data_IF_158586777369
#
_entry.id   IF_158586777369
#
_cell.length_a   1.000
_cell.length_b   1.000
_cell.length_c   1.000
_cell.angle_alpha   90.00
_cell.angle_beta   90.00
_cell.angle_gamma   90.00
#
_symmetry.space_group_name_H-M   'P 1'
#
loop_
_entity.id
_entity.type
_entity.pdbx_description
1 polymer ?
#
# COMPACT_ATOMS: atom_id res chain seq x y z
N UNK A 1 -13.83 6.78 -12.76
CA UNK A 1 -14.99 6.23 -12.26
C UNK A 1 -15.59 5.80 -13.39
N UNK A 2 -15.74 6.86 -14.45
CA UNK A 2 -16.69 7.33 -15.48
C UNK A 2 -16.45 5.83 -16.24
N UNK A 3 -14.98 5.03 -16.78
CA UNK A 3 -14.40 3.97 -17.00
C UNK A 3 -14.93 2.51 -16.60
N UNK A 4 -15.04 2.65 -15.24
CA UNK A 4 -15.47 1.49 -14.33
C UNK A 4 -17.07 1.12 -14.76
N UNK A 5 -17.78 2.39 -14.84
CA UNK A 5 -19.32 2.53 -14.89
C UNK A 5 -19.46 2.37 -16.75
N UNK A 6 -18.53 2.52 -17.34
CA UNK A 6 -18.72 2.19 -18.78
C UNK A 6 -18.80 0.53 -19.20
N UNK A 7 -18.05 -0.18 -18.06
CA UNK A 7 -18.17 -1.71 -18.29
C UNK A 7 -19.56 -2.48 -17.47
N UNK A 8 -20.11 -1.45 -16.27
CA UNK A 8 -21.03 -2.75 -16.49
C UNK A 8 -22.69 -1.96 -17.06
N UNK A 9 -23.50 -3.17 -17.08
CA UNK A 9 -24.62 -3.50 -17.91
C UNK A 9 -25.30 -2.25 -17.70
N UNK A 10 -26.43 -1.80 -18.90
CA UNK A 10 -26.72 -0.41 -18.60
C UNK A 10 -28.04 -0.69 -17.43
N UNK A 11 -28.43 -1.62 -17.31
CA UNK A 11 -29.60 -1.83 -15.68
C UNK A 11 -28.88 -1.75 -14.78
N UNK A 12 -27.44 -1.62 -14.39
CA UNK A 12 -26.36 -1.16 -13.36
C UNK A 12 -26.46 -0.02 -12.99
N UNK A 13 -26.46 1.01 -14.63
CA UNK A 13 -25.93 2.39 -14.53
C UNK A 13 -27.13 3.21 -13.80
N UNK A 14 -28.37 2.87 -14.13
CA UNK A 14 -29.32 3.34 -13.76
C UNK A 14 -30.26 3.09 -12.73
N UNK A 15 -30.27 1.76 -11.77
CA UNK A 15 -30.47 1.59 -10.70
C UNK A 15 -29.64 1.55 -9.27
N UNK A 16 -29.69 2.16 -8.62
CA UNK A 16 -29.59 2.37 -6.95
C UNK A 16 -28.27 1.99 -7.12
N UNK A 17 -27.88 2.93 -5.65
CA UNK A 17 -26.50 2.81 -5.03
C UNK A 17 -26.56 1.67 -4.50
N UNK A 18 -27.21 0.51 -4.67
CA UNK A 18 -27.20 -1.02 -3.76
C UNK A 18 -27.79 -2.06 -4.91
N UNK A 19 -26.60 -2.91 -5.43
CA UNK A 19 -27.03 -3.41 -7.30
C UNK A 19 -26.99 -4.92 -6.23
N UNK A 20 -27.65 -5.10 -5.60
CA UNK A 20 -27.79 -6.60 -4.93
C UNK A 20 -28.54 -7.73 -5.52
N UNK A 21 -29.25 -6.84 -6.12
CA UNK A 21 -30.43 -8.07 -7.86
C UNK A 21 -29.36 -8.49 -8.66
N UNK A 22 -28.66 -7.51 -8.99
CA UNK A 22 -27.83 -8.08 -10.42
C UNK A 22 -26.68 -8.36 -9.71
N UNK A 23 -25.82 -8.45 -8.19
CA UNK A 23 -24.84 -9.72 -7.55
C UNK A 23 -25.34 -10.55 -7.61
N UNK A 24 -26.53 -11.03 -7.19
CA UNK A 24 -27.15 -12.28 -7.22
C UNK A 24 -27.75 -13.11 -8.18
N UNK A 25 -27.70 -11.95 -9.52
CA UNK A 25 -28.01 -13.48 -10.45
C UNK A 25 -26.09 -13.34 -11.47
N UNK A 26 -25.50 -12.79 -10.50
CA UNK A 26 -23.79 -12.66 -11.06
C UNK A 26 -22.64 -13.14 -9.65
N UNK A 27 -22.84 -14.43 -9.45
CA UNK A 27 -22.07 -14.87 -8.03
C UNK A 27 -20.65 -15.00 -8.66
N UNK A 28 -20.21 -15.10 -9.93
CA UNK A 28 -18.61 -15.00 -10.41
C UNK A 28 -18.04 -13.88 -9.75
N UNK A 29 -18.99 -12.69 -9.94
CA UNK A 29 -18.25 -10.74 -9.55
C UNK A 29 -18.00 -10.89 -8.14
N UNK A 30 -19.25 -11.79 -7.49
CA UNK A 30 -19.07 -11.83 -5.59
C UNK A 30 -17.86 -12.13 -5.49
N UNK A 31 -17.72 -13.49 -6.04
CA UNK A 31 -16.27 -14.49 -5.73
C UNK A 31 -14.88 -13.36 -6.41
N UNK A 32 -15.38 -12.81 -7.19
CA UNK A 32 -14.10 -12.11 -7.64
C UNK A 32 -13.50 -11.11 -7.09
N UNK A 33 -14.73 -10.60 -6.05
CA UNK A 33 -14.60 -9.10 -5.28
C UNK A 33 -14.11 -9.60 -3.85
N UNK A 34 -14.04 -11.20 -3.30
CA UNK A 34 -14.54 -11.50 -2.18
C UNK A 34 -12.65 -11.99 -2.45
N UNK A 35 -12.37 -12.35 -3.46
CA UNK A 35 -10.63 -12.87 -3.66
C UNK A 35 -9.93 -11.54 -3.48
N UNK A 36 -10.51 -10.47 -4.11
CA UNK A 36 -9.59 -9.12 -3.60
C UNK A 36 -9.77 -8.68 -2.42
N UNK A 37 -10.95 -8.36 -1.97
CA UNK A 37 -11.10 -8.25 -0.88
C UNK A 37 -10.63 -8.86 0.40
N UNK A 38 -11.02 -10.05 0.69
CA UNK A 38 -9.79 -10.99 1.58
C UNK A 38 -8.70 -11.15 1.27
N UNK A 39 -7.80 -10.97 0.37
CA UNK A 39 -6.38 -11.05 0.41
C UNK A 39 -6.04 -9.53 0.31
N UNK A 40 -6.38 -8.46 0.60
CA UNK A 40 -6.23 -6.95 0.33
C UNK A 40 -6.13 -6.41 1.83
N UNK A 41 -7.07 -7.58 2.83
CA UNK A 41 -7.19 -7.50 4.08
C UNK A 41 -6.35 -7.97 4.82
N UNK A 42 -6.10 -9.21 4.28
CA UNK A 42 -5.26 -9.95 4.98
C UNK A 42 -3.75 -9.64 5.14
N UNK A 43 -3.08 -8.71 3.33
CA UNK A 43 -2.24 -8.33 3.94
C UNK A 43 -1.64 -6.92 4.78
N UNK A 44 -3.28 -6.26 4.49
CA UNK A 44 -3.17 -5.09 5.48
C UNK A 44 -2.74 -5.51 6.91
N UNK A 45 -3.86 -6.54 7.00
CA UNK A 45 -3.82 -6.82 8.95
C UNK A 45 -2.86 -7.76 9.06
N UNK A 46 -1.92 -8.47 8.27
CA UNK A 46 -0.30 -8.82 8.41
C UNK A 46 0.71 -7.94 8.68
N UNK A 47 0.63 -6.27 8.11
CA UNK A 47 1.34 -5.07 7.83
C UNK A 47 0.88 -4.69 9.32
N UNK A 48 -0.50 -4.68 9.69
CA UNK A 48 -0.05 -3.99 11.74
C UNK A 48 -0.29 -5.32 12.45
N UNK A 49 -0.28 -6.33 12.12
CA UNK A 49 0.43 -7.30 13.46
C UNK A 49 1.81 -7.31 13.36
N UNK A 50 2.61 -6.98 12.68
CA UNK A 50 4.11 -6.30 12.63
C UNK A 50 4.28 -5.43 13.39
N UNK A 51 3.58 -3.87 13.50
CA UNK A 51 3.75 -3.32 14.13
C UNK A 51 3.37 -3.70 15.70
N UNK A 52 2.26 -4.64 15.77
CA UNK A 52 1.45 -4.80 16.85
C UNK A 52 2.94 -5.90 17.81
N UNK A 53 3.23 -6.45 17.15
CA UNK A 53 4.82 -7.63 17.52
C UNK A 53 5.55 -6.70 18.22
N UNK A 54 5.91 -5.76 17.56
CA UNK A 54 7.03 -4.71 17.36
C UNK A 54 7.03 -3.98 18.69
N UNK A 55 5.78 -3.71 18.71
CA UNK A 55 5.41 -2.51 20.30
C UNK A 55 5.34 -3.58 21.21
N UNK A 56 5.04 -4.95 21.33
CA UNK A 56 4.86 -6.07 22.15
C UNK A 56 6.32 -6.72 22.83
N UNK A 57 7.08 -6.29 21.55
CA UNK A 57 8.84 -6.71 22.27
C UNK A 57 9.19 -5.90 22.58
N UNK A 58 8.71 -4.53 22.91
CA UNK A 58 9.07 -2.94 23.50
C UNK A 58 8.31 -2.68 24.73
N UNK A 59 7.51 -3.63 24.96
CA UNK A 59 6.52 -2.96 26.27
C UNK A 59 6.20 -2.21 26.21
N UNK A 60 5.73 -1.98 24.69
CA UNK A 60 4.56 -0.64 23.99
C UNK A 60 3.50 -1.14 24.08
N UNK A 61 2.66 -0.48 25.10
CA UNK A 61 1.50 -0.83 24.60
C UNK A 61 0.26 -0.35 23.43
N UNK A 62 -0.35 -1.42 22.46
CA UNK A 62 -1.06 -1.10 21.50
C UNK A 62 -2.48 -1.89 21.27
N UNK A 63 -3.27 -1.15 20.53
CA UNK A 63 -4.53 -2.28 20.26
C UNK A 63 -3.75 -3.51 19.57
N UNK A 64 -5.15 -4.32 19.32
CA UNK A 64 -5.06 -5.15 18.07
C UNK A 64 -5.56 -4.40 17.23
N UNK A 65 -5.20 -4.78 16.00
CA UNK A 65 -5.63 -4.13 14.78
C UNK A 65 -6.87 -3.96 14.80
N UNK A 66 -7.14 -2.79 13.91
CA UNK A 66 -8.85 -2.53 13.92
C UNK A 66 -9.18 -2.28 12.44
N UNK A 67 -9.93 -3.05 11.79
CA UNK A 67 -10.26 -2.64 10.65
C UNK A 67 -11.65 -1.69 10.52
N UNK A 68 -11.03 -0.53 9.46
CA UNK A 68 -11.92 0.31 9.29
C UNK A 68 -12.48 -0.10 8.04
N UNK A 69 -14.43 0.00 8.41
CA UNK A 69 -15.05 -0.35 7.74
C UNK A 69 -15.44 0.85 6.83
N UNK A 70 -15.16 0.59 5.15
CA UNK A 70 -15.21 2.04 4.31
C UNK A 70 -16.18 1.77 3.28
N UNK A 71 -16.89 2.60 2.92
CA UNK A 71 -17.42 2.48 1.74
C UNK A 71 -16.84 2.28 0.15
N UNK A 72 -15.60 1.68 -0.04
CA UNK A 72 -14.34 1.65 -0.86
C UNK A 72 -15.05 0.22 -1.46
N UNK A 73 -14.19 0.01 -2.88
CA UNK A 73 -13.84 -1.22 -3.63
C UNK A 73 -13.30 -2.37 -2.58
N UNK A 74 -12.25 -2.08 -1.51
CA UNK A 74 -12.34 -2.77 -0.95
C UNK A 74 -13.50 -3.37 0.39
N UNK A 75 -13.88 -2.60 0.76
CA UNK A 75 -15.03 -2.69 1.66
C UNK A 75 -14.10 -2.23 3.13
N UNK A 76 -12.40 -1.69 3.31
CA UNK A 76 -12.15 -1.08 4.23
C UNK A 76 -11.40 0.13 3.82
N UNK A 77 -11.35 1.09 4.77
CA UNK A 77 -10.23 2.09 4.75
C UNK A 77 -8.65 1.61 4.75
N UNK A 78 -8.68 0.55 5.20
CA UNK A 78 -7.21 -0.17 6.15
C UNK A 78 -7.70 -1.06 7.17
N UNK A 79 -6.52 -1.47 7.92
CA UNK A 79 -6.21 -1.60 9.18
C UNK A 79 -5.64 -0.67 10.06
N UNK A 80 -5.73 -0.75 11.05
CA UNK A 80 -4.75 0.34 12.02
C UNK A 80 -4.67 -0.18 13.60
N UNK A 81 -3.75 -0.01 14.21
CA UNK A 81 -3.46 -0.39 15.81
C UNK A 81 -3.35 1.11 15.99
N UNK A 82 -3.35 1.00 17.11
CA UNK A 82 -3.42 2.43 17.76
C UNK A 82 -2.64 2.03 18.94
N UNK A 83 -0.78 2.71 18.98
CA UNK A 83 0.10 3.01 19.92
C UNK A 83 -0.82 3.64 21.39
N UNK A 84 -0.71 3.27 22.71
CA UNK A 84 -1.07 3.76 23.64
C UNK A 84 -0.50 4.32 24.96
N UNK A 85 0.78 4.08 24.73
CA UNK A 85 2.34 4.42 25.45
C UNK A 85 3.32 5.16 24.21
N UNK A 86 3.84 5.93 24.79
CA UNK A 86 5.42 7.05 24.42
C UNK A 86 5.92 5.76 24.17
N UNK A 87 6.51 6.04 23.03
CA UNK A 87 7.50 5.21 22.54
C UNK A 87 9.38 5.32 22.93
N UNK A 88 9.87 4.64 23.65
CA UNK A 88 10.88 4.85 24.89
C UNK A 88 12.64 5.21 24.28
N UNK A 89 12.71 5.14 23.32
CA UNK A 89 13.93 5.37 22.23
C UNK A 89 13.66 4.83 21.07
N UNK A 90 15.16 5.60 20.07
CA UNK A 90 14.59 5.50 18.68
C UNK A 90 15.16 3.85 18.42
N UNK A 91 15.69 3.12 19.33
CA UNK A 91 15.88 1.62 18.71
C UNK A 91 14.35 1.12 18.54
N UNK A 92 13.22 1.27 19.68
CA UNK A 92 11.44 1.03 19.52
C UNK A 92 11.17 1.73 18.75
N UNK A 93 11.40 2.29 17.77
CA UNK A 93 10.69 3.47 16.68
C UNK A 93 11.16 2.61 15.53
N UNK A 94 12.63 2.42 15.64
CA UNK A 94 13.21 2.07 14.26
C UNK A 94 12.28 0.70 13.89
N UNK A 95 12.24 -0.69 15.22
CA UNK A 95 11.36 -1.73 15.03
C UNK A 95 10.32 -1.57 14.45
N UNK A 96 9.49 -0.83 15.48
CA UNK A 96 7.80 -0.33 15.08
C UNK A 96 7.62 0.19 13.89
N UNK A 97 8.46 1.03 13.14
CA UNK A 97 8.58 1.81 11.86
C UNK A 97 9.02 0.78 10.31
N UNK A 98 9.29 -0.39 11.00
CA UNK A 98 9.71 -1.25 10.05
C UNK A 98 9.53 -2.64 9.80
N UNK A 99 9.20 -3.08 10.85
CA UNK A 99 8.03 -4.67 10.78
C UNK A 99 6.87 -4.70 10.40
N UNK A 100 6.17 -3.86 10.25
CA UNK A 100 4.51 -3.07 8.97
C UNK A 100 5.04 -3.31 8.35
N UNK A 101 5.85 -2.59 7.25
CA UNK A 101 6.11 -2.17 5.83
C UNK A 101 6.94 -3.88 5.40
N UNK A 102 7.77 -4.44 6.44
CA UNK A 102 8.33 -5.66 6.03
C UNK A 102 7.31 -7.02 5.74
N UNK A 103 6.70 -6.81 6.98
CA UNK A 103 5.29 -7.90 6.90
C UNK A 103 4.29 -7.99 6.06
N UNK A 104 4.05 -6.62 5.83
CA UNK A 104 2.84 -6.43 4.66
C UNK A 104 3.97 -6.41 3.19
N UNK A 105 5.10 -5.69 2.90
CA UNK A 105 5.91 -6.65 2.11
C UNK A 105 5.63 -8.02 1.55
N UNK A 106 5.87 -9.11 2.75
CA UNK A 106 6.23 -10.32 2.58
C UNK A 106 5.12 -10.75 1.92
N UNK A 107 3.72 -10.41 2.71
CA UNK A 107 2.58 -10.90 2.34
C UNK A 107 1.87 -10.29 0.89
N UNK A 108 2.34 -9.14 0.73
CA UNK A 108 2.35 -8.90 -0.84
C UNK A 108 2.75 -9.91 -2.02
N UNK A 109 4.18 -10.25 -1.20
CA UNK A 109 5.13 -11.51 -2.36
C UNK A 109 4.24 -12.53 -2.57
N UNK A 110 3.31 -12.87 -1.39
CA UNK A 110 3.27 -14.38 -1.45
C UNK A 110 1.85 -14.42 -1.95
N UNK A 111 0.64 -13.14 -2.07
CA UNK A 111 -0.05 -12.70 -3.23
C UNK A 111 0.11 -12.41 -3.98
N UNK A 112 1.51 -12.40 -5.02
CA UNK A 112 1.45 -11.88 -5.98
C UNK A 112 2.15 -13.49 -6.80
N UNK A 113 3.14 -14.07 -5.81
CA UNK A 113 3.73 -15.37 -6.19
C UNK A 113 2.29 -16.23 -6.58
N UNK A 114 1.47 -15.93 -6.11
CA UNK A 114 0.01 -17.07 -5.54
C UNK A 114 -0.41 -16.37 -6.68
N UNK A 115 -0.62 -15.48 -6.78
CA UNK A 115 -1.91 -14.26 -8.28
C UNK A 115 -1.38 -14.93 -9.87
N UNK A 116 0.05 -14.86 -9.79
CA UNK A 116 0.62 -14.94 -11.17
C UNK A 116 0.31 -15.92 -11.96
N UNK A 117 0.13 -17.71 -11.16
CA UNK A 117 0.00 -18.66 -11.82
C UNK A 117 -1.72 -18.69 -12.04
N UNK A 118 -2.12 -17.79 -10.90
CA UNK A 118 -4.11 -17.92 -11.11
C UNK A 118 -4.47 -17.23 -12.31
N UNK A 119 -3.63 -15.96 -12.88
CA UNK A 119 -4.01 -15.48 -13.86
C UNK A 119 -3.86 -16.29 -14.82
N UNK A 120 -3.59 -16.92 -15.03
CA UNK A 120 -3.29 -17.95 -16.41
C UNK A 120 -4.86 -19.08 -16.52
N UNK A 121 -5.22 -19.12 -15.30
CA UNK A 121 -5.86 -20.63 -15.45
C UNK A 121 -7.28 -20.18 -14.91
N UNK A 122 -7.55 -18.96 -14.19
CA UNK A 122 -8.71 -18.92 -14.03
C UNK A 122 -9.81 -17.82 -14.93
N UNK A 123 -11.02 -18.02 -15.05
CA UNK A 123 -12.14 -17.04 -15.55
C UNK A 123 -12.24 -16.30 -15.06
N UNK A 124 -11.50 -15.82 -13.72
CA UNK A 124 -11.79 -14.73 -12.78
C UNK A 124 -10.74 -14.03 -13.05
N UNK A 125 -10.86 -12.67 -13.57
CA UNK A 125 -10.04 -11.95 -14.01
C UNK A 125 -10.92 -10.22 -13.88
N UNK A 126 -9.95 -9.64 -13.57
CA UNK A 126 -10.29 -8.09 -13.42
C UNK A 126 -10.14 -7.15 -14.25
N UNK A 127 -10.86 -6.50 -15.29
CA UNK A 127 -10.75 -5.56 -16.85
C UNK A 127 -10.99 -4.59 -16.22
N UNK A 128 -10.58 -4.00 -17.25
CA UNK A 128 -10.82 -2.05 -17.12
C UNK A 128 -9.93 -1.19 -16.09
N UNK A 129 -9.36 -1.92 -15.42
CA UNK A 129 -7.87 -1.29 -14.32
C UNK A 129 -6.65 -1.46 -15.58
N UNK A 130 -6.64 0.49 -16.07
CA UNK A 130 -5.17 0.36 -16.19
C UNK A 130 -4.21 0.64 -15.78
N UNK A 131 -3.13 0.21 -15.22
CA UNK A 131 -2.00 -0.10 -14.69
C UNK A 131 -0.79 0.59 -14.95
N UNK A 132 -0.66 1.68 -14.51
CA UNK A 132 0.39 2.18 -15.12
C UNK A 132 1.91 1.87 -14.85
N UNK A 133 2.80 2.36 -14.48
CA UNK A 133 4.64 2.08 -13.96
C UNK A 133 4.18 0.90 -13.26
N UNK A 134 5.05 -0.10 -13.53
CA UNK A 134 5.19 -1.61 -12.64
C UNK A 134 5.89 -0.61 -11.71
N UNK A 135 5.63 -1.65 -10.27
CA UNK A 135 6.68 -1.66 -9.40
C UNK A 135 8.11 -2.04 -10.26
N UNK A 136 9.54 -2.17 -9.26
CA UNK A 136 10.45 -3.31 -9.64
C UNK A 136 10.25 -4.63 -9.24
N UNK A 137 9.62 -4.67 -8.07
CA UNK A 137 9.32 -6.09 -7.53
C UNK A 137 8.11 -6.82 -8.32
N UNK A 138 7.42 -6.30 -8.92
CA UNK A 138 6.12 -6.80 -9.71
C UNK A 138 7.37 -7.59 -10.79
N UNK A 139 8.37 -6.55 -11.53
CA UNK A 139 9.11 -7.09 -12.87
C UNK A 139 9.87 -8.21 -11.91
N UNK A 140 10.42 -8.08 -10.84
CA UNK A 140 11.90 -8.72 -10.57
C UNK A 140 10.83 -10.52 -10.54
N UNK A 141 9.74 -10.67 -10.13
CA UNK A 141 8.98 -11.42 -9.62
C UNK A 141 8.40 -11.81 -10.68
N UNK A 142 7.80 -11.38 -11.64
CA UNK A 142 7.36 -12.27 -13.24
C UNK A 142 8.80 -12.69 -13.66
N UNK A 143 9.65 -12.19 -14.13
CA UNK A 143 10.85 -12.73 -14.52
C UNK A 143 11.66 -13.90 -13.82
N UNK A 144 11.54 -14.33 -12.52
CA UNK A 144 11.64 -15.24 -11.77
C UNK A 144 10.70 -16.84 -12.02
N UNK A 145 9.25 -15.83 -11.78
CA UNK A 145 8.24 -17.18 -12.44
C UNK A 145 8.18 -17.57 -14.11
N UNK A 146 8.58 -16.97 -14.50
CA UNK A 146 8.90 -17.31 -15.84
C UNK A 146 9.84 -18.83 -15.61
N UNK A 147 10.90 -18.72 -14.99
CA UNK A 147 11.46 -19.69 -14.66
C UNK A 147 10.37 -21.00 -14.88
N UNK A 148 9.49 -21.05 -14.17
CA UNK A 148 8.69 -22.42 -14.00
C UNK A 148 7.38 -22.17 -14.96
N UNK A 149 7.03 -20.92 -15.21
CA UNK A 149 6.06 -20.48 -15.86
C UNK A 149 6.82 -19.91 -17.15
N UNK A 150 6.61 -21.31 -18.40
CA UNK A 150 6.82 -19.38 -19.39
C UNK A 150 6.00 -19.27 -20.15
N UNK A 151 4.92 -19.10 -19.96
CA UNK A 151 3.63 -18.70 -20.53
C UNK A 151 3.15 -17.84 -19.72
N UNK A 152 3.55 -17.10 -18.86
CA UNK A 152 2.92 -16.87 -17.21
C UNK A 152 2.88 -15.14 -18.47
N UNK A 153 1.68 -14.11 -18.69
CA UNK A 153 1.26 -13.07 -18.98
C UNK A 153 1.78 -12.00 -18.21
N UNK A 154 1.99 -11.10 -19.29
CA UNK A 154 3.08 -9.45 -18.28
C UNK A 154 1.54 -9.07 -17.66
N UNK A 155 2.24 -8.30 -16.57
CA UNK A 155 0.99 -7.74 -15.57
C UNK A 155 -0.10 -6.82 -16.18
N UNK A 156 0.09 -5.69 -17.00
CA UNK A 156 -0.17 -4.93 -17.75
C UNK A 156 -1.03 -5.39 -19.50
N UNK A 157 -0.77 -6.40 -19.76
CA UNK A 157 -1.31 -7.04 -20.94
C UNK A 157 -2.23 -7.81 -21.03
N UNK A 158 -2.81 -8.23 -19.66
CA UNK A 158 -3.72 -9.25 -18.99
C UNK A 158 -4.93 -8.89 -18.19
N UNK A 159 -5.85 -9.32 -18.34
CA UNK A 159 -7.12 -8.99 -16.86
C UNK A 159 -6.51 -10.20 -15.65
N UNK A 160 -5.83 -9.22 -14.86
CA UNK A 160 -4.86 -10.14 -13.68
C UNK A 160 -5.82 -10.94 -12.85
N UNK A 161 -5.80 -11.82 -12.11
CA UNK A 161 -6.80 -12.41 -11.28
C UNK A 161 -6.31 -11.12 -9.57
N UNK A 162 -7.72 -11.57 -9.36
CA UNK A 162 -8.24 -10.78 -8.31
C UNK A 162 -7.07 -10.69 -6.86
N UNK A 163 -6.13 -11.75 -6.54
CA UNK A 163 -5.38 -11.73 -5.99
C UNK A 163 -3.87 -11.06 -6.02
N UNK A 164 -3.84 -10.95 -7.25
CA UNK A 164 -2.55 -10.62 -7.80
C UNK A 164 -2.81 -9.19 -7.87
N UNK A 165 -3.83 -8.72 -7.96
CA UNK A 165 -4.18 -7.11 -7.96
C UNK A 165 -4.41 -6.50 -6.76
N UNK A 166 -4.74 -7.77 -5.53
CA UNK A 166 -4.20 -7.26 -4.22
C UNK A 166 -2.73 -7.11 -3.63
N UNK A 167 -2.04 -8.04 -4.27
CA UNK A 167 -0.39 -8.10 -4.06
C UNK A 167 -0.16 -6.95 -4.39
N UNK A 168 -0.10 -6.72 -5.79
CA UNK A 168 0.70 -4.98 -6.31
C UNK A 168 -0.51 -4.03 -5.63
N UNK A 169 -1.59 -3.84 -5.13
CA UNK A 169 -1.83 -2.72 -4.44
C UNK A 169 -1.54 -2.61 -2.80
N UNK A 170 -0.89 -3.78 -2.21
CA UNK A 170 -0.32 -4.13 -1.00
C UNK A 170 1.21 -3.77 -1.17
N UNK A 171 1.92 -3.97 -2.13
CA UNK A 171 3.22 -3.06 -2.84
C UNK A 171 2.76 -1.70 -2.72
N UNK A 172 1.80 -1.07 -3.16
CA UNK A 172 1.78 0.54 -3.26
C UNK A 172 1.79 0.82 -1.83
N UNK A 173 0.37 0.56 -0.83
CA UNK A 173 0.54 0.60 0.03
C UNK A 173 1.88 0.56 1.13
N UNK A 174 2.45 -0.60 0.86
CA UNK A 174 4.04 -0.69 1.71
C UNK A 174 4.73 0.89 1.42
N UNK A 175 4.87 1.08 0.28
CA UNK A 175 5.65 1.92 -0.29
C UNK A 175 5.69 3.62 0.09
N UNK A 176 3.67 3.66 0.12
CA UNK A 176 3.33 4.85 0.83
C UNK A 176 3.76 5.17 2.40
N UNK A 177 3.45 3.78 2.85
CA UNK A 177 3.96 3.79 4.16
C UNK A 177 5.13 3.68 4.56
N UNK A 178 6.15 3.43 3.37
CA UNK A 178 7.33 3.72 3.65
C UNK A 178 8.16 5.39 3.50
N UNK A 179 7.09 6.00 2.74
CA UNK A 179 7.81 7.70 2.29
C UNK A 179 8.20 7.92 3.91
N UNK A 180 9.34 8.59 3.42
CA UNK A 180 9.61 9.39 4.72
C UNK A 180 9.09 10.76 5.25
N UNK A 181 8.08 10.90 5.33
CA UNK A 181 7.73 11.70 5.91
C UNK A 181 6.33 12.02 7.31
N UNK A 182 6.46 12.82 8.13
CA UNK A 182 5.48 13.31 9.16
C UNK A 182 5.18 11.48 9.85
N UNK A 183 3.95 11.16 10.52
CA UNK A 183 4.41 9.60 11.26
C UNK A 183 4.01 8.35 10.50
N UNK A 184 4.38 8.68 9.10
CA UNK A 184 4.23 7.40 8.25
C UNK A 184 5.67 6.31 8.89
N UNK A 185 5.57 5.46 8.43
CA UNK A 185 6.28 4.28 8.85
C UNK A 185 7.70 4.81 8.23
N UNK A 186 8.04 4.97 7.42
CA UNK A 186 8.82 5.82 6.29
C UNK A 186 9.56 6.92 7.56
N UNK A 187 8.59 7.75 7.71
CA UNK A 187 8.58 8.54 8.72
C UNK A 187 9.45 8.83 9.93
N UNK A 188 8.94 7.27 10.74
CA UNK A 188 9.20 6.80 11.75
C UNK A 188 10.59 6.29 11.96
N UNK A 189 11.15 5.80 11.03
CA UNK A 189 12.70 5.02 10.31
C UNK A 189 13.24 6.26 10.23
N UNK A 190 13.15 7.68 9.49
CA UNK A 190 13.99 8.75 9.47
C UNK A 190 14.24 9.46 10.55
N UNK A 191 12.69 9.59 11.26
CA UNK A 191 13.00 9.91 12.50
C UNK A 191 13.88 9.33 13.42
N UNK A 192 14.29 8.15 13.33
CA UNK A 192 14.70 7.07 14.35
C UNK A 192 16.07 7.08 13.77
N UNK A 193 16.74 7.34 12.64
CA UNK A 193 18.33 7.72 11.90
C UNK A 193 18.78 9.11 12.56
N UNK A 194 17.49 10.13 12.05
CA UNK A 194 17.91 11.56 12.22
C UNK A 194 16.79 13.00 12.43
N UNK A 195 16.42 13.24 13.46
CA UNK A 195 15.35 13.86 13.64
C UNK A 195 15.24 15.45 12.88
N UNK A 196 16.73 15.70 12.62
CA UNK A 196 16.96 16.79 11.47
C UNK A 196 16.56 16.59 10.14
N UNK A 197 17.11 15.52 9.49
CA UNK A 197 16.59 15.17 8.18
C UNK A 197 15.15 15.03 8.17
N UNK A 198 14.57 13.84 8.88
CA UNK A 198 13.57 13.85 9.03
C UNK A 198 12.92 15.54 9.33
N UNK A 199 12.53 16.40 10.22
CA UNK A 199 12.21 17.36 9.75
C UNK A 199 12.39 18.52 8.29
N UNK A 200 13.78 18.05 7.91
CA UNK A 200 13.30 18.76 6.76
C UNK A 200 12.67 18.55 5.72
N UNK A 201 13.07 16.77 5.55
CA UNK A 201 12.31 15.86 4.80
C UNK A 201 11.12 16.10 4.71
N UNK A 202 10.18 16.50 6.35
CA UNK A 202 8.60 16.43 6.61
C UNK A 202 8.38 18.10 6.08
N UNK A 203 8.70 19.13 5.84
CA UNK A 203 8.94 20.32 5.70
C UNK A 203 8.96 20.13 3.67
N UNK A 204 9.74 19.61 3.11
CA UNK A 204 10.13 19.71 1.42
C UNK A 204 8.88 18.74 0.72
N UNK A 205 8.76 17.97 1.33
CA UNK A 205 8.11 16.50 0.60
C UNK A 205 6.51 16.75 0.41
N UNK A 206 5.75 17.31 0.79
CA UNK A 206 4.27 18.30 0.65
C UNK A 206 4.55 18.64 -1.09
N UNK A 207 5.72 19.57 -1.26
CA UNK A 207 5.43 20.54 -2.29
C UNK A 207 6.29 19.23 -3.29
N UNK A 208 7.34 18.57 -3.00
CA UNK A 208 7.75 17.32 -4.10
C UNK A 208 6.27 16.82 -4.42
N UNK A 209 5.66 16.20 -3.56
CA UNK A 209 3.84 15.45 -4.03
C UNK A 209 3.46 16.27 -4.90
N UNK A 210 3.34 17.65 -4.45
CA UNK A 210 1.96 18.31 -5.54
C UNK A 210 2.72 18.58 -7.07
N UNK A 211 3.80 18.72 -7.02
CA UNK A 211 4.46 18.65 -8.24
C UNK A 211 4.93 17.59 -8.90
N UNK A 212 4.57 16.27 -8.21
CA UNK A 212 4.37 15.11 -8.93
C UNK A 212 2.94 14.58 -9.04
N UNK A 213 2.11 15.10 -8.02
CA UNK A 213 0.39 14.99 -8.85
C UNK A 213 -0.17 16.10 -9.78
N UNK A 214 0.74 16.96 -10.30
CA UNK A 214 0.73 17.57 -11.46
C UNK A 214 0.84 17.28 -12.34
N UNK A 215 2.32 16.22 -12.78
CA UNK A 215 3.02 15.82 -13.78
C UNK A 215 2.72 13.81 -13.73
N UNK A 216 2.30 13.59 -12.60
CA UNK A 216 2.72 12.18 -12.61
C UNK A 216 1.17 11.81 -12.54
N UNK A 217 0.78 11.80 -10.97
CA UNK A 217 -0.31 11.01 -10.53
C UNK A 217 -1.42 11.95 -10.03
N UNK A 218 -2.09 12.47 -10.37
CA UNK A 218 -2.93 13.23 -9.50
C UNK A 218 -3.28 12.98 -7.70
N UNK A 219 -3.31 12.14 -7.71
CA UNK A 219 -3.20 11.34 -6.12
C UNK A 219 -2.09 11.39 -5.55
N UNK A 220 -1.26 12.16 -5.43
CA UNK A 220 0.13 12.54 -5.15
C UNK A 220 -0.30 14.16 -4.25
N UNK A 221 -1.11 14.90 -5.00
CA UNK A 221 -1.96 15.93 -4.34
C UNK A 221 -2.60 16.01 -3.05
N UNK A 222 -3.09 14.47 -2.64
CA UNK A 222 -4.17 14.30 -1.63
C UNK A 222 -2.56 13.70 -0.78
N UNK A 223 -1.54 13.14 -0.89
CA UNK A 223 -0.62 12.82 -0.12
C UNK A 223 0.12 13.59 0.38
N UNK A 224 0.28 14.92 -0.81
CA UNK A 224 1.07 16.48 0.10
C UNK A 224 -0.44 16.81 0.60
N UNK A 225 -1.24 17.13 0.78
CA UNK A 225 -2.59 17.93 1.24
C UNK A 225 -2.15 16.79 3.33
N UNK A 226 -2.23 15.93 2.86
CA UNK A 226 -2.31 14.65 4.20
C UNK A 226 -1.01 15.05 5.18
N UNK A 227 0.04 15.06 4.63
CA UNK A 227 1.57 15.29 5.35
C UNK A 227 1.41 16.86 5.76
N UNK A 228 0.76 17.75 5.11
CA UNK A 228 0.03 18.98 5.83
C UNK A 228 -0.38 19.26 6.75
N UNK A 229 -0.79 18.15 7.79
CA UNK A 229 -2.03 18.40 8.97
C UNK A 229 -1.03 18.27 10.26
N UNK A 230 -0.87 19.36 10.88
CA UNK A 230 -0.37 19.32 11.87
C UNK A 230 -0.19 17.82 12.68
N UNK A 231 -1.09 17.17 12.90
CA UNK A 231 -1.50 16.49 14.12
C UNK A 231 -0.69 14.86 13.16
N UNK A 232 -0.24 15.57 12.37
CA UNK A 232 0.66 14.28 11.79
C UNK A 232 2.42 14.57 11.99
N UNK A 233 2.39 15.77 12.65
CA UNK A 233 3.85 16.16 13.08
C UNK A 233 4.39 14.95 14.86
N UNK A 234 5.82 14.45 13.89
CA UNK A 234 6.31 13.45 14.91
C UNK A 234 6.56 13.86 16.22
N UNK A 235 6.02 13.05 17.09
CA UNK A 235 6.14 13.23 18.38
C UNK A 235 7.83 13.36 19.05
N UNK A 236 7.65 13.87 20.20
CA UNK A 236 9.47 13.32 20.47
C UNK A 236 9.78 12.32 20.77
N UNK A 237 11.08 11.72 20.75
CA UNK A 237 11.19 10.52 21.06
C UNK A 237 12.91 10.96 21.48
N UNK A 238 13.14 10.38 22.82
CA UNK A 238 14.47 10.82 23.57
C UNK A 238 15.46 9.97 22.91
N UNK A 239 16.33 10.60 22.76
CA UNK A 239 17.69 10.13 21.88
C UNK A 239 18.64 9.70 22.90
N UNK A 240 18.08 9.19 24.14
CA UNK A 240 19.29 8.41 25.16
C UNK A 240 20.26 7.36 24.70
N UNK A 241 19.25 6.35 23.41
CA UNK A 241 20.18 5.62 23.05
C UNK A 241 20.85 5.69 21.71
N UNK A 242 21.86 5.69 21.47
CA UNK A 242 22.21 5.32 19.70
C UNK A 242 21.90 3.93 19.07
N UNK A 243 21.40 4.38 17.93
CA UNK A 243 20.81 3.37 17.02
C UNK A 243 22.47 2.12 17.05
N UNK A 244 21.72 0.70 17.10
CA UNK A 244 22.71 -0.46 17.08
C UNK A 244 22.52 -0.28 15.12
N UNK A 245 23.56 -1.19 14.85
CA UNK A 245 24.36 -1.34 13.66
C UNK A 245 23.26 -1.92 12.97
N UNK A 246 22.73 -2.96 13.11
CA UNK A 246 21.10 -3.90 12.81
C UNK A 246 20.11 -3.11 12.69
N UNK A 247 20.13 -2.52 13.01
CA UNK A 247 18.95 -1.26 12.89
C UNK A 247 19.05 -0.46 12.28
N UNK A 248 20.44 0.42 12.16
CA UNK A 248 20.80 0.87 10.57
C UNK A 248 20.53 0.25 9.22
N UNK A 249 21.13 -1.32 9.43
CA UNK A 249 20.59 -2.27 8.60
C UNK A 249 19.35 -2.56 8.19
N UNK A 250 18.36 -2.23 9.14
CA UNK A 250 16.98 -2.39 8.84
C UNK A 250 16.51 -1.38 8.42
N UNK A 251 16.77 0.02 8.67
CA UNK A 251 16.42 1.06 8.17
C UNK A 251 16.95 1.28 6.59
N UNK A 252 18.18 0.87 6.25
CA UNK A 252 18.60 1.03 5.02
C UNK A 252 17.75 -0.40 3.86
N UNK A 253 17.61 -1.75 4.54
CA UNK A 253 16.52 -2.60 3.83
C UNK A 253 15.25 -2.15 3.35
N UNK A 254 14.44 -1.01 4.87
CA UNK A 254 13.34 -0.29 4.69
C UNK A 254 13.62 0.98 3.47
N UNK A 255 14.80 1.20 3.19
CA UNK A 255 14.91 2.16 1.79
C UNK A 255 14.84 1.54 0.65
N UNK A 256 15.33 -0.10 0.74
CA UNK A 256 15.89 -0.89 -0.22
C UNK A 256 13.82 -1.26 -0.47
N UNK A 257 12.97 -1.47 0.19
CA UNK A 257 12.20 -1.74 -0.25
C UNK A 257 10.73 -0.85 -0.74
N UNK A 258 11.15 0.47 -0.14
CA UNK A 258 10.62 1.77 -0.87
C UNK A 258 11.22 1.55 -2.37
N UNK A 259 12.36 1.81 -2.58
CA UNK A 259 12.62 1.94 -4.05
C UNK A 259 11.99 0.64 -4.88
N UNK A 260 12.09 -0.89 -4.51
CA UNK A 260 11.59 -1.86 -5.12
C UNK A 260 10.02 -1.77 -5.63
N UNK A 261 9.37 -1.32 -4.03
CA UNK A 261 7.99 -1.13 -4.24
C UNK A 261 7.04 0.22 -5.15
N UNK A 262 7.88 1.23 -5.14
CA UNK A 262 7.75 2.49 -5.27
C UNK A 262 7.09 2.83 -6.68
N UNK A 263 6.08 3.52 -6.99
CA UNK A 263 5.40 3.37 -8.27
C UNK A 263 4.94 4.86 -8.59
N UNK A 264 5.63 5.62 -9.03
CA UNK A 264 5.66 6.92 -9.37
C UNK A 264 3.88 7.58 -10.41
N UNK A 265 3.73 6.88 -11.07
CA UNK A 265 2.04 6.67 -11.90
C UNK A 265 1.65 5.41 -11.90
N UNK A 266 0.82 4.99 -10.52
CA UNK A 266 0.18 4.01 -10.20
C UNK A 266 -0.93 3.69 -11.59
N UNK A 267 -1.50 4.39 -11.49
CA UNK A 267 -2.63 4.69 -13.06
C UNK A 267 -2.48 5.44 -14.05
N UNK A 268 -2.50 5.03 -15.27
CA UNK A 268 -2.06 5.73 -16.58
C UNK A 268 -3.42 7.20 -16.43
N UNK A 269 -3.60 8.03 -17.05
CA UNK A 269 -3.62 8.86 -17.60
C UNK A 269 -4.57 9.88 -16.13
N UNK A 270 -4.16 10.09 -15.37
CA UNK A 270 -4.66 10.54 -13.78
C UNK A 270 -3.99 11.66 -13.09
N UNK A 271 -2.73 12.25 -14.04
CA UNK A 271 -2.21 13.48 -14.10
C UNK A 271 -3.16 14.43 -13.73
N UNK A 272 -2.91 15.24 -12.89
CA UNK A 272 -3.95 16.91 -13.00
C UNK A 272 -3.77 17.69 -14.31
N UNK A 273 -3.11 17.87 -14.63
CA UNK A 273 -2.95 18.32 -16.45
C UNK A 273 -3.60 17.33 -17.82
N UNK A 274 -3.87 15.85 -17.37
CA UNK A 274 -4.72 15.34 -18.62
C UNK A 274 -6.27 15.17 -17.96
N UNK A 275 -6.45 15.53 -16.69
CA UNK A 275 -7.55 15.59 -15.93
C UNK A 275 -8.42 17.14 -16.11
N UNK A 276 -7.55 17.53 -16.38
CA UNK A 276 -7.81 19.30 -16.98
C UNK A 276 -7.92 19.40 -18.47
N UNK A 277 -7.74 18.34 -19.41
CA UNK A 277 -7.94 18.39 -20.57
C UNK A 277 -8.93 17.40 -21.57
#
# INVERSE_FOLDING_TARGET
MQNFLEGLPPVVRDSDLWPWGWLSAHPQLFLSGLAFSLSLLGILLVHEFGHYFACRAHAIRSTLPWVLPAPTLSGTAGAVIRIRSRIPNRNALMDVGIYGPLAGYIASLLAIAIGFPLSVRSPIQISGIHFGTQPLTIRLAHGLLLHWYPRLPVFDQSAPHPVLVAGWIGLFITSLNLIPGGQLDGGHILYAISPRIHRLVTILLPYILFAAGIFLWAGWILWGIFLLIPALRHPHVPPEMPLTRGRIALGLFGLAILLLTFTPMPFYDNSLLQLLR
#
